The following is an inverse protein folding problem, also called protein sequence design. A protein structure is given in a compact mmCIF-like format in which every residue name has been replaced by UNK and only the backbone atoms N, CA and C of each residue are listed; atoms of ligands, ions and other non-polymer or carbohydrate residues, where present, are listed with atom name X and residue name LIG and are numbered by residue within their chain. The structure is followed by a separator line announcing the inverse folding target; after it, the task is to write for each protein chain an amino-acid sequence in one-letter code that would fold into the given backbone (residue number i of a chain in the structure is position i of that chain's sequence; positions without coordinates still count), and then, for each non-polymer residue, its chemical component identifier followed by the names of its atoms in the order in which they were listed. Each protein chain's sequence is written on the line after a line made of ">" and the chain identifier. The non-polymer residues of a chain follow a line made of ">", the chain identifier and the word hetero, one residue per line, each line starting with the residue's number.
data_IF_819841036312
#
_entry.id   IF_819841036312
#
_cell.length_a   1.000
_cell.length_b   1.000
_cell.length_c   1.000
_cell.angle_alpha   90.00
_cell.angle_beta   90.00
_cell.angle_gamma   90.00
#
_symmetry.space_group_name_H-M   'P 1'
#
loop_
_entity.id
_entity.type
_entity.pdbx_description
1 polymer ?
#
# COMPACT_ATOMS: atom_id res chain seq x y z
N UNK A 1 -40.53 24.51 -43.61
CA UNK A 1 -39.36 24.51 -43.49
C UNK A 1 -38.27 25.48 -43.70
N UNK A 2 -37.52 25.79 -42.70
CA UNK A 2 -36.83 27.02 -42.50
C UNK A 2 -35.62 26.64 -43.23
N UNK A 3 -34.77 27.84 -43.48
CA UNK A 3 -33.40 27.54 -43.96
C UNK A 3 -32.01 26.99 -43.23
N UNK A 4 -32.90 27.06 -42.06
CA UNK A 4 -31.73 26.99 -40.81
C UNK A 4 -31.95 25.06 -40.72
N UNK A 5 -33.35 24.45 -40.76
CA UNK A 5 -33.50 22.91 -40.77
C UNK A 5 -32.60 22.46 -41.56
N UNK A 6 -32.46 23.00 -42.79
CA UNK A 6 -31.82 22.73 -43.99
C UNK A 6 -30.09 22.20 -43.61
N UNK A 7 -29.57 23.61 -43.53
CA UNK A 7 -28.07 23.35 -42.91
C UNK A 7 -28.08 22.66 -41.76
N UNK A 8 -29.11 22.45 -40.02
CA UNK A 8 -28.49 21.48 -39.84
C UNK A 8 -28.45 20.30 -40.03
N UNK A 9 -29.45 19.69 -40.93
CA UNK A 9 -29.67 18.48 -41.80
C UNK A 9 -28.19 17.81 -42.73
N UNK A 10 -27.81 18.85 -43.47
CA UNK A 10 -26.42 18.57 -44.04
C UNK A 10 -25.54 18.50 -43.01
N UNK A 11 -25.23 19.50 -41.77
CA UNK A 11 -24.05 19.55 -40.84
C UNK A 11 -23.96 18.08 -40.08
N UNK A 12 -25.65 17.54 -39.75
CA UNK A 12 -25.47 16.46 -38.93
C UNK A 12 -25.43 14.71 -39.87
N UNK A 13 -25.45 15.17 -41.02
CA UNK A 13 -25.43 14.04 -41.78
C UNK A 13 -23.98 14.05 -42.32
N UNK A 14 -22.92 14.89 -42.95
CA UNK A 14 -21.64 15.41 -42.71
C UNK A 14 -21.01 14.26 -41.58
N UNK A 15 -21.59 14.94 -40.19
CA UNK A 15 -20.57 14.64 -38.71
C UNK A 15 -20.67 12.94 -39.07
N UNK A 16 -22.33 12.63 -38.79
CA UNK A 16 -22.42 11.23 -38.77
C UNK A 16 -21.85 10.22 -39.86
N UNK A 17 -21.23 10.65 -41.04
CA UNK A 17 -20.48 10.18 -42.12
C UNK A 17 -18.89 10.24 -42.17
N UNK A 18 -18.26 10.95 -41.35
CA UNK A 18 -17.16 11.50 -40.86
C UNK A 18 -16.71 10.46 -39.55
N UNK A 19 -17.58 10.22 -38.60
CA UNK A 19 -17.20 9.78 -37.51
C UNK A 19 -17.65 7.97 -37.67
N UNK A 20 -16.60 7.36 -38.15
CA UNK A 20 -17.26 5.68 -37.73
C UNK A 20 -17.29 5.42 -36.28
N UNK A 21 -18.29 4.82 -36.31
CA UNK A 21 -18.45 4.20 -34.65
C UNK A 21 -17.49 3.60 -34.10
N UNK A 22 -16.91 3.10 -34.80
CA UNK A 22 -15.37 2.73 -34.14
C UNK A 22 -14.25 3.53 -33.95
N UNK A 23 -14.51 4.79 -34.53
CA UNK A 23 -13.39 5.86 -34.28
C UNK A 23 -13.95 6.69 -33.02
N UNK A 24 -14.81 7.08 -32.58
CA UNK A 24 -15.83 7.86 -31.78
C UNK A 24 -15.67 6.51 -30.76
N UNK A 25 -16.25 5.80 -30.57
CA UNK A 25 -15.73 4.54 -29.51
C UNK A 25 -14.36 4.66 -29.20
N UNK A 26 -13.62 5.05 -30.06
CA UNK A 26 -11.64 4.60 -29.42
C UNK A 26 -11.45 6.37 -29.18
N UNK A 27 -12.17 7.11 -29.40
CA UNK A 27 -11.81 8.64 -28.57
C UNK A 27 -12.24 8.91 -27.30
N UNK A 28 -13.61 8.60 -27.14
CA UNK A 28 -14.39 8.44 -25.92
C UNK A 28 -13.50 7.35 -24.89
N UNK A 29 -13.21 6.37 -25.51
CA UNK A 29 -12.76 4.84 -25.04
C UNK A 29 -11.14 5.24 -24.05
N UNK A 30 -10.45 6.14 -25.17
CA UNK A 30 -9.26 6.99 -25.18
C UNK A 30 -9.35 8.11 -23.67
N UNK A 31 -10.76 8.57 -24.07
CA UNK A 31 -10.58 9.84 -23.27
C UNK A 31 -11.14 9.48 -21.40
N UNK A 32 -11.79 8.27 -21.40
CA UNK A 32 -12.41 7.78 -20.39
C UNK A 32 -10.92 7.06 -19.66
N UNK A 33 -10.62 6.35 -20.51
CA UNK A 33 -8.67 5.83 -19.71
C UNK A 33 -7.58 6.61 -19.65
N UNK A 34 -7.54 7.81 -19.88
CA UNK A 34 -7.09 8.44 -19.74
C UNK A 34 -7.32 9.34 -18.98
N UNK A 35 -8.50 10.16 -18.50
CA UNK A 35 -9.13 10.34 -17.31
C UNK A 35 -9.46 9.29 -15.71
N UNK A 36 -9.21 8.04 -16.44
CA UNK A 36 -9.06 7.09 -15.01
C UNK A 36 -8.05 6.98 -14.41
N UNK A 37 -6.88 7.29 -15.12
CA UNK A 37 -5.32 7.34 -14.77
C UNK A 37 -4.78 8.22 -14.15
N UNK A 38 -5.60 9.51 -13.63
CA UNK A 38 -5.80 9.91 -12.22
C UNK A 38 -5.75 9.10 -11.23
N UNK A 39 -4.35 8.82 -10.30
CA UNK A 39 -4.70 8.46 -9.13
C UNK A 39 -5.72 9.02 -8.34
N UNK A 40 -6.96 8.39 -7.96
CA UNK A 40 -7.81 9.06 -7.00
C UNK A 40 -7.46 9.02 -5.40
N UNK A 41 -6.59 8.46 -4.96
CA UNK A 41 -5.74 8.54 -4.00
C UNK A 41 -4.91 9.75 -4.01
N UNK A 42 -5.14 11.13 -3.11
CA UNK A 42 -4.23 11.73 -2.99
C UNK A 42 -2.73 11.59 -2.46
N UNK A 43 -1.75 10.16 -3.44
CA UNK A 43 -0.22 10.22 -3.09
C UNK A 43 0.03 10.96 -3.49
N UNK A 44 0.44 11.71 -2.06
CA UNK A 44 1.72 12.76 -1.93
C UNK A 44 2.83 12.54 -2.17
N UNK A 45 2.77 12.39 -4.07
CA UNK A 45 4.21 11.82 -4.65
C UNK A 45 5.23 13.13 -3.97
N UNK A 46 5.51 13.18 -2.53
CA UNK A 46 6.22 13.87 -2.48
C UNK A 46 7.50 14.01 -3.12
N UNK A 47 7.74 15.27 -3.81
CA UNK A 47 8.67 15.23 -4.71
C UNK A 47 10.14 15.12 -4.44
N UNK A 48 10.56 13.74 -5.23
CA UNK A 48 11.86 13.57 -4.82
C UNK A 48 12.75 14.25 -4.52
N UNK A 49 13.45 15.06 -3.38
CA UNK A 49 14.54 15.51 -3.20
C UNK A 49 15.32 14.30 -2.84
N UNK A 50 16.40 14.64 -3.83
CA UNK A 50 17.27 13.33 -3.43
C UNK A 50 18.44 14.02 -2.67
N UNK A 51 17.49 13.35 -0.97
CA UNK A 51 18.21 13.48 -0.31
C UNK A 51 18.50 12.06 -0.10
N UNK A 52 19.70 11.74 -0.87
CA UNK A 52 20.57 10.45 -0.62
C UNK A 52 20.90 10.20 0.75
N UNK A 53 20.48 10.49 1.74
CA UNK A 53 20.28 10.06 3.59
C UNK A 53 19.61 8.35 3.54
N UNK A 54 20.46 7.55 3.19
CA UNK A 54 19.81 6.21 3.92
C UNK A 54 19.51 6.83 5.61
N UNK A 55 18.26 7.06 5.58
CA UNK A 55 17.57 7.49 7.29
C UNK A 55 18.44 6.22 8.25
N UNK A 56 18.78 7.33 9.20
CA UNK A 56 19.12 7.13 10.16
C UNK A 56 18.37 5.62 10.83
N UNK A 57 19.03 4.77 11.68
CA UNK A 57 18.49 4.03 12.19
C UNK A 57 18.26 3.33 13.21
N UNK A 58 18.32 3.83 13.93
CA UNK A 58 18.56 4.03 15.64
C UNK A 58 17.64 2.57 16.26
N UNK A 59 18.45 2.19 17.40
CA UNK A 59 17.98 0.94 17.87
C UNK A 59 18.10 -0.15 17.86
N UNK A 60 16.93 -1.23 18.51
CA UNK A 60 17.32 -2.62 18.42
C UNK A 60 16.67 -3.10 17.53
N UNK A 61 16.55 -3.54 16.45
CA UNK A 61 15.91 -4.07 15.78
C UNK A 61 15.15 -5.82 16.56
N UNK A 62 15.62 -6.34 17.28
CA UNK A 62 15.09 -7.80 18.07
C UNK A 62 14.36 -7.00 19.11
N UNK A 63 14.03 -5.68 19.39
CA UNK A 63 13.06 -4.83 20.59
C UNK A 63 11.81 -4.39 20.01
N UNK A 64 10.52 -4.53 20.43
CA UNK A 64 9.59 -3.87 20.29
C UNK A 64 9.41 -2.41 20.26
N UNK A 65 10.21 -1.99 21.13
CA UNK A 65 10.57 -0.39 21.58
C UNK A 65 11.30 0.26 20.29
N UNK A 66 11.25 -0.79 19.11
CA UNK A 66 12.47 -0.16 17.73
C UNK A 66 11.51 0.56 17.03
N UNK A 67 11.82 1.66 16.54
CA UNK A 67 11.33 2.83 16.01
C UNK A 67 10.34 2.65 15.02
N UNK A 68 10.73 1.65 13.97
CA UNK A 68 9.91 0.86 12.76
C UNK A 68 8.81 0.32 13.21
N UNK A 69 8.49 -0.17 15.01
CA UNK A 69 7.70 -0.75 14.98
C UNK A 69 6.16 -0.29 15.62
N UNK A 70 6.13 0.78 15.23
CA UNK A 70 5.00 1.82 16.21
C UNK A 70 3.78 1.53 15.81
N UNK A 71 3.61 0.82 14.57
CA UNK A 71 2.42 -0.35 14.71
C UNK A 71 2.45 -2.09 14.03
N UNK A 72 3.72 -2.75 14.91
CA UNK A 72 3.74 -4.00 14.48
C UNK A 72 3.02 -4.61 15.91
N UNK A 73 1.58 -5.66 15.21
CA UNK A 73 1.30 -6.52 16.24
C UNK A 73 1.97 -8.37 15.60
N UNK A 74 3.07 -8.92 16.51
CA UNK A 74 3.07 -10.35 16.03
C UNK A 74 4.74 -10.41 16.47
N UNK A 75 5.02 -11.44 15.78
CA UNK A 75 6.65 -12.04 15.89
C UNK A 75 7.51 -11.07 15.44
N UNK A 76 8.65 -10.52 15.67
CA UNK A 76 9.77 -9.77 15.35
C UNK A 76 10.72 -11.02 13.78
N UNK A 77 10.09 -10.26 12.73
CA UNK A 77 11.23 -11.55 11.53
C UNK A 77 12.92 -11.08 12.00
N UNK A 78 13.88 -10.11 12.25
CA UNK A 78 14.89 -10.27 13.54
C UNK A 78 14.66 -10.79 14.06
N UNK A 79 14.26 -11.75 15.50
CA UNK A 79 14.66 -12.71 16.03
C UNK A 79 13.65 -13.80 15.14
N UNK A 80 13.99 -14.31 14.04
CA UNK A 80 13.31 -15.46 13.85
C UNK A 80 14.14 -15.89 12.32
N UNK A 81 15.29 -15.04 12.34
CA UNK A 81 16.41 -15.66 11.20
C UNK A 81 16.18 -14.98 10.03
N UNK A 82 15.71 -13.98 10.35
CA UNK A 82 15.36 -12.32 9.01
C UNK A 82 16.00 -11.41 9.42
N UNK A 83 15.67 -10.59 8.91
CA UNK A 83 15.76 -9.48 9.44
C UNK A 83 14.34 -8.22 9.14
N UNK A 84 14.90 -6.93 9.65
CA UNK A 84 13.71 -6.22 9.92
C UNK A 84 12.96 -5.66 8.62
N UNK A 85 13.41 -6.00 7.17
CA UNK A 85 12.83 -5.99 5.79
C UNK A 85 12.93 -7.34 5.37
N UNK A 86 13.46 -8.23 5.51
CA UNK A 86 13.54 -9.68 4.38
C UNK A 86 12.92 -11.03 5.28
N UNK A 87 11.82 -11.80 4.93
CA UNK A 87 11.58 -12.63 5.83
C UNK A 87 12.76 -13.74 5.88
N UNK A 88 12.26 -14.91 6.98
CA UNK A 88 13.18 -15.72 7.16
C UNK A 88 13.36 -16.67 5.60
N UNK A 89 14.39 -17.53 5.37
CA UNK A 89 14.28 -18.77 4.28
C UNK A 89 13.46 -19.23 4.59
N UNK A 90 12.43 -19.99 3.67
CA UNK A 90 11.43 -20.77 3.13
C UNK A 90 10.16 -20.02 4.29
N UNK A 91 9.89 -18.65 4.21
CA UNK A 91 8.93 -18.01 4.17
C UNK A 91 8.73 -17.27 3.27
N UNK A 92 7.17 -16.66 2.84
CA UNK A 92 7.31 -15.38 1.75
C UNK A 92 6.50 -14.05 2.68
N UNK A 93 6.37 -13.22 1.49
CA UNK A 93 6.02 -12.28 2.36
C UNK A 93 4.30 -12.27 1.91
N UNK A 94 3.39 -12.02 2.94
CA UNK A 94 1.54 -11.64 2.73
C UNK A 94 1.70 -10.71 1.40
N UNK A 95 0.86 -10.88 0.14
CA UNK A 95 -0.07 -10.26 -0.07
C UNK A 95 -0.59 -8.98 0.03
N UNK A 96 -1.03 -9.02 1.34
CA UNK A 96 -1.83 -8.12 2.25
C UNK A 96 -0.45 -7.16 3.03
N UNK A 97 -1.24 -6.07 3.20
CA UNK A 97 0.03 -5.26 4.37
C UNK A 97 -0.59 -4.01 4.89
N UNK A 98 -0.20 -3.47 5.76
CA UNK A 98 -0.33 -2.68 6.88
C UNK A 98 0.35 -2.04 6.76
N UNK A 99 -0.26 -0.46 6.90
CA UNK A 99 0.77 0.80 7.49
C UNK A 99 0.69 1.72 8.43
N UNK A 100 1.69 2.00 8.86
CA UNK A 100 1.93 2.98 10.23
C UNK A 100 2.82 3.72 9.59
N UNK A 101 2.61 5.07 10.60
CA UNK A 101 3.46 6.55 10.76
C UNK A 101 4.49 6.23 12.41
N UNK A 102 5.40 6.08 11.94
CA UNK A 102 6.26 6.28 12.96
C UNK A 102 7.02 6.96 13.02
N UNK A 103 7.62 7.88 13.97
CA UNK A 103 8.43 9.13 14.36
C UNK A 103 10.16 8.05 14.63
N UNK A 104 10.77 8.41 13.23
CA UNK A 104 12.28 8.04 13.68
C UNK A 104 12.91 9.03 15.10
N UNK A 105 13.52 8.90 15.98
CA UNK A 105 14.05 9.39 17.09
C UNK A 105 15.31 9.98 16.46
N UNK A 106 16.17 9.66 15.88
CA UNK A 106 17.48 10.11 15.13
C UNK A 106 17.39 11.74 14.34
N UNK A 107 16.05 11.87 13.54
CA UNK A 107 15.95 12.77 12.53
C UNK A 107 14.60 13.83 12.83
N UNK A 108 13.91 13.32 13.77
CA UNK A 108 13.07 13.51 13.97
C UNK A 108 11.58 13.67 13.01
N UNK A 109 11.61 12.92 12.35
CA UNK A 109 11.09 13.23 11.26
C UNK A 109 9.79 12.06 11.40
N UNK A 110 8.99 11.31 10.74
CA UNK A 110 7.69 10.82 10.61
C UNK A 110 7.97 10.13 9.39
N UNK A 111 8.05 8.71 9.13
CA UNK A 111 8.06 7.74 8.07
C UNK A 111 6.96 6.75 8.07
N UNK A 112 6.74 6.77 7.12
CA UNK A 112 5.26 5.74 6.14
C UNK A 112 6.22 4.52 6.19
N UNK A 113 5.70 2.98 7.35
CA UNK A 113 6.22 2.34 7.63
C UNK A 113 5.68 1.01 7.06
N UNK A 114 5.85 0.30 6.06
CA UNK A 114 4.77 -1.10 6.11
C UNK A 114 4.90 -2.07 6.39
N UNK A 115 4.17 -2.90 6.72
CA UNK A 115 4.28 -4.40 7.53
C UNK A 115 3.26 -5.53 6.74
N UNK A 116 4.82 -6.29 6.57
CA UNK A 116 3.90 -7.37 5.93
C UNK A 116 4.29 -8.81 6.66
N UNK A 117 3.61 -10.21 6.87
CA UNK A 117 3.54 -10.80 7.65
C UNK A 117 4.44 -12.49 6.64
N UNK A 118 5.18 -12.79 7.46
CA UNK A 118 5.91 -14.02 6.45
C UNK A 118 5.40 -15.30 6.98
N UNK A 119 4.89 -16.04 5.52
CA UNK A 119 3.88 -17.05 5.97
C UNK A 119 4.68 -18.61 5.33
N UNK A 120 4.28 -19.20 5.56
CA UNK A 120 4.71 -20.34 5.35
C UNK A 120 5.38 -21.64 6.09
N UNK A 121 5.61 -21.22 7.64
CA UNK A 121 5.81 -21.39 8.98
C UNK A 121 5.07 -21.29 9.82
N UNK A 122 4.79 -21.89 11.18
CA UNK A 122 4.46 -21.86 12.12
C UNK A 122 5.08 -20.61 12.94
N UNK A 123 4.23 -19.94 13.28
CA UNK A 123 4.99 -18.89 14.14
C UNK A 123 6.29 -19.09 14.93
N UNK A 124 6.97 -18.27 14.88
CA UNK A 124 8.64 -18.70 15.25
C UNK A 124 8.77 -18.24 16.86
N UNK A 125 7.41 -17.57 18.02
CA UNK A 125 7.30 -17.59 19.10
C UNK A 125 8.64 -17.14 19.59
N UNK A 126 9.47 -16.15 18.93
CA UNK A 126 10.27 -15.35 19.52
C UNK A 126 10.10 -13.71 19.44
N UNK A 127 9.96 -12.65 20.44
CA UNK A 127 9.92 -10.94 20.24
C UNK A 127 8.75 -11.02 19.97
N UNK A 128 7.76 -11.76 20.41
CA UNK A 128 6.30 -11.09 20.21
C UNK A 128 6.15 -9.40 20.81
N UNK A 129 5.48 -8.32 19.76
CA UNK A 129 5.14 -7.45 19.74
C UNK A 129 3.56 -7.14 19.55
N UNK A 130 3.25 -6.63 20.48
CA UNK A 130 1.87 -6.06 20.64
C UNK A 130 1.96 -5.06 20.66
N UNK A 131 1.31 -3.85 19.49
CA UNK A 131 1.23 -2.54 19.91
C UNK A 131 -0.67 -2.38 19.78
N UNK A 132 -1.04 -3.27 19.78
CA UNK A 132 -2.89 -3.56 19.57
C UNK A 132 -3.33 -2.92 20.93
N UNK A 133 -4.17 -1.09 20.18
CA UNK A 133 -4.47 -0.43 21.29
C UNK A 133 -5.84 -0.79 21.47
N UNK A 134 -6.29 -2.14 20.36
CA UNK A 134 -8.22 -2.46 20.70
C UNK A 134 -8.40 -3.98 20.12
N UNK A 135 -7.74 -4.96 20.38
CA UNK A 135 -8.28 -5.99 19.55
C UNK A 135 -9.41 -6.36 20.12
N UNK A 136 -9.92 -6.18 18.83
CA UNK A 136 -11.60 -6.55 18.68
C UNK A 136 -11.92 -7.53 18.56
N UNK A 137 -12.87 -8.12 18.60
CA UNK A 137 -12.88 -9.30 18.43
C UNK A 137 -13.57 -10.01 16.58
N UNK A 138 -12.78 -11.19 16.20
CA UNK A 138 -12.64 -11.16 15.28
C UNK A 138 -13.82 -11.20 13.89
N UNK A 139 -14.76 -11.00 14.71
CA UNK A 139 -16.48 -10.26 14.03
C UNK A 139 -16.29 -8.57 13.67
N UNK A 140 -15.33 -8.51 13.94
CA UNK A 140 -15.21 -7.25 13.40
C UNK A 140 -14.03 -6.29 13.22
N UNK A 141 -13.76 -7.06 12.07
CA UNK A 141 -12.42 -7.42 11.10
C UNK A 141 -11.64 -6.18 11.09
N UNK A 142 -12.44 -5.00 11.10
CA UNK A 142 -11.89 -3.27 11.01
C UNK A 142 -10.83 -3.18 11.88
N UNK A 143 -11.19 -3.62 13.06
CA UNK A 143 -10.84 -2.96 14.43
C UNK A 143 -9.85 -4.53 15.15
N UNK A 144 -9.86 -5.34 14.28
CA UNK A 144 -9.53 -6.98 15.06
C UNK A 144 -8.12 -6.79 14.19
N UNK A 145 -7.10 -6.87 15.36
CA UNK A 145 -5.61 -7.43 14.64
C UNK A 145 -5.13 -8.48 14.81
N UNK A 146 -5.67 -9.44 15.53
CA UNK A 146 -5.46 -10.53 15.26
C UNK A 146 -5.77 -11.72 13.76
N UNK A 147 -6.14 -10.60 12.84
CA UNK A 147 -6.20 -11.00 11.04
C UNK A 147 -4.82 -11.43 10.79
N UNK A 148 -5.45 -13.39 10.49
CA UNK A 148 -4.47 -13.73 9.62
C UNK A 148 -4.33 -13.37 8.10
N UNK A 149 -2.91 -12.27 8.01
CA UNK A 149 -3.05 -11.38 6.72
C UNK A 149 -2.01 -12.73 5.73
N UNK A 150 -2.34 -13.69 6.33
CA UNK A 150 -1.34 -14.92 5.32
C UNK A 150 -2.56 -15.73 4.46
N UNK A 151 -3.58 -15.40 4.80
CA UNK A 151 -4.63 -16.15 3.89
C UNK A 151 -4.49 -15.11 2.38
N UNK A 152 -4.46 -15.80 1.30
CA UNK A 152 -4.06 -16.06 0.29
C UNK A 152 -2.54 -15.68 -0.19
N UNK A 153 -1.74 -16.27 0.07
CA UNK A 153 -0.60 -16.65 0.19
C UNK A 153 -0.31 -17.48 -0.19
N UNK A 154 0.91 -18.22 -0.94
CA UNK A 154 0.79 -18.92 -1.94
C UNK A 154 1.61 -20.59 -0.78
N UNK A 155 2.13 -20.34 -0.19
CA UNK A 155 2.53 -20.95 1.13
C UNK A 155 0.64 -21.61 2.21
N UNK A 156 -0.35 -20.96 1.86
CA UNK A 156 -1.36 -20.66 2.25
C UNK A 156 -1.58 -21.53 4.01
N UNK A 157 -0.54 -20.57 4.38
CA UNK A 157 -0.34 -20.77 6.15
C UNK A 157 1.10 -21.08 6.38
N UNK A 158 1.51 -21.11 7.68
CA UNK A 158 0.82 -20.24 8.77
C UNK A 158 1.52 -19.32 8.51
N UNK A 159 1.03 -18.31 9.20
CA UNK A 159 2.24 -16.60 10.30
C UNK A 159 3.60 -17.46 10.65
N UNK A 160 4.11 -17.10 10.32
CA UNK A 160 5.87 -16.63 10.86
C UNK A 160 6.39 -15.68 11.88
N UNK A 161 6.10 -14.70 11.34
CA UNK A 161 6.86 -13.57 11.79
C UNK A 161 6.09 -11.92 11.27
N UNK A 162 6.73 -11.20 11.20
CA UNK A 162 6.20 -9.80 10.64
C UNK A 162 7.60 -9.05 10.23
N UNK A 163 7.59 -8.16 9.07
CA UNK A 163 8.67 -7.90 8.68
C UNK A 163 8.32 -6.14 8.53
N UNK A 164 8.97 -5.01 8.63
CA UNK A 164 8.81 -3.59 8.28
C UNK A 164 9.28 -3.03 7.73
N UNK A 165 8.75 -2.17 6.54
CA UNK A 165 9.63 -1.61 5.47
C UNK A 165 9.23 0.19 5.25
N UNK A 166 10.32 0.75 5.45
CA UNK A 166 10.32 2.54 4.75
C UNK A 166 9.48 2.54 3.58
N UNK A 167 8.65 3.30 3.29
CA UNK A 167 8.10 3.34 2.12
C UNK A 167 7.68 4.37 1.59
N UNK A 168 7.82 5.50 2.28
CA UNK A 168 7.95 6.99 2.27
C UNK A 168 8.18 7.79 3.54
N UNK A 169 8.42 9.04 3.67
CA UNK A 169 8.55 9.72 4.69
C UNK A 169 7.01 10.51 4.64
N UNK A 170 6.55 10.73 5.78
CA UNK A 170 5.30 11.15 6.05
C UNK A 170 5.05 13.03 5.82
N UNK A 171 4.91 13.72 5.06
CA UNK A 171 5.08 14.84 4.69
C UNK A 171 3.81 15.10 6.07
N UNK A 172 4.66 16.83 6.78
CA UNK A 172 3.96 17.30 7.75
C UNK A 172 2.14 17.78 7.07
N UNK A 173 1.01 17.60 7.15
CA UNK A 173 0.30 18.48 6.71
C UNK A 173 0.25 19.62 7.27
N UNK A 174 0.43 20.95 6.70
CA UNK A 174 0.31 22.39 6.84
C UNK A 174 -1.03 22.91 7.24
#
# INVERSE_FOLDING_TARGET
>A
MTDLDQVVERLSRRLAGAVSRRSLLRSLGGLLVGAASLPLLPVARGAATNASGKAQDPGDPASCDYWRYCAIDGFLCACCGGSVTVCPPGTEPAPITWVGTCRNSADGRDYIVSYNDCCGKASCGRCLCNRNEGDGPIYRPPIANDYNWCVGSKSNIPYHCTVSRIVGVADKAG
#
